data_IF_989919821951
#
_entry.id   IF_989919821951
#
_cell.length_a   1.000
_cell.length_b   1.000
_cell.length_c   1.000
_cell.angle_alpha   90.00
_cell.angle_beta   90.00
_cell.angle_gamma   90.00
#
_symmetry.space_group_name_H-M   'P 1'
#
loop_
_entity.id
_entity.type
_entity.pdbx_description
1 polymer ?
#
# COMPACT_ATOMS: atom_id res chain seq x y z
N UNK A 1 15.09 -21.38 -15.99
CA UNK A 1 15.62 -21.90 -14.15
C UNK A 1 14.63 -22.07 -13.47
N UNK A 2 14.44 -23.42 -12.88
CA UNK A 2 13.61 -23.96 -12.22
C UNK A 2 13.32 -22.87 -10.63
N UNK A 3 12.42 -22.45 -10.45
CA UNK A 3 11.66 -21.50 -9.22
C UNK A 3 11.93 -22.21 -8.33
N UNK A 4 12.81 -22.48 -6.96
CA UNK A 4 12.46 -23.21 -6.12
C UNK A 4 11.30 -22.83 -5.36
N UNK A 5 9.97 -23.25 -5.21
CA UNK A 5 9.51 -22.49 -4.20
C UNK A 5 9.95 -23.13 -2.55
N UNK A 6 10.71 -21.88 -1.90
CA UNK A 6 10.95 -21.79 -0.67
C UNK A 6 10.22 -20.75 -0.03
N UNK A 7 9.89 -20.73 0.99
CA UNK A 7 8.86 -20.06 1.99
C UNK A 7 9.94 -19.51 2.35
N UNK A 8 11.50 -18.92 2.82
CA UNK A 8 12.66 -18.94 3.35
C UNK A 8 13.59 -18.41 2.21
N UNK A 9 14.53 -17.59 2.58
CA UNK A 9 15.41 -17.60 1.96
C UNK A 9 16.42 -18.60 2.21
N UNK A 10 17.61 -18.58 1.50
CA UNK A 10 18.98 -19.59 2.23
C UNK A 10 18.82 -18.67 3.02
N UNK A 11 20.18 -19.28 3.90
CA UNK A 11 20.73 -18.59 5.19
C UNK A 11 21.79 -17.60 4.66
N UNK A 12 22.57 -18.11 3.21
CA UNK A 12 23.96 -17.61 2.95
C UNK A 12 23.13 -16.09 2.75
N UNK A 13 21.59 -15.84 2.26
CA UNK A 13 21.16 -14.49 1.91
C UNK A 13 20.47 -13.64 2.69
N UNK A 14 20.07 -14.83 3.91
CA UNK A 14 19.78 -14.10 5.18
C UNK A 14 20.44 -12.69 6.14
N UNK A 15 19.97 -11.63 5.84
CA UNK A 15 20.95 -10.53 6.30
C UNK A 15 21.34 -9.56 5.42
N UNK A 16 21.83 -10.20 4.25
CA UNK A 16 22.36 -9.12 3.08
C UNK A 16 21.72 -8.22 3.01
N UNK A 17 22.08 -6.69 2.46
CA UNK A 17 21.75 -5.52 1.94
C UNK A 17 21.38 -6.08 0.36
N UNK A 18 20.10 -5.27 -0.01
CA UNK A 18 19.98 -5.79 -1.30
C UNK A 18 21.17 -5.06 -2.08
N UNK A 19 21.22 -5.78 -3.47
CA UNK A 19 22.12 -5.15 -4.59
C UNK A 19 20.90 -4.41 -5.26
N UNK A 20 21.67 -2.98 -5.75
CA UNK A 20 20.96 -2.13 -6.11
C UNK A 20 21.55 -1.62 -7.92
N UNK A 21 22.72 -2.99 -8.39
CA UNK A 21 23.36 -2.52 -9.44
C UNK A 21 22.45 -2.28 -10.34
N UNK A 22 21.60 -3.46 -10.56
CA UNK A 22 20.50 -3.30 -11.71
C UNK A 22 19.69 -2.02 -11.67
N UNK A 23 19.71 -1.31 -10.43
CA UNK A 23 18.75 -0.41 -10.67
C UNK A 23 19.12 0.93 -10.00
N UNK A 24 20.41 1.80 -11.18
CA UNK A 24 21.16 2.71 -10.26
C UNK A 24 20.32 4.06 -10.27
N UNK A 25 19.35 4.20 -11.16
CA UNK A 25 18.26 5.46 -10.24
C UNK A 25 17.80 5.40 -9.10
N UNK A 26 17.33 4.49 -8.35
CA UNK A 26 16.59 4.28 -7.34
C UNK A 26 17.66 4.32 -6.26
N UNK A 27 17.54 5.53 -5.96
CA UNK A 27 18.49 6.62 -4.35
C UNK A 27 18.03 5.82 -3.20
N UNK A 28 16.65 5.60 -2.85
CA UNK A 28 16.59 5.31 -1.43
C UNK A 28 16.92 3.67 -0.91
N UNK A 29 16.87 3.15 -0.09
CA UNK A 29 17.26 2.19 0.49
C UNK A 29 16.15 1.47 0.72
N UNK A 30 15.63 -0.18 0.13
CA UNK A 30 14.51 -0.91 0.64
C UNK A 30 14.42 -2.22 1.01
N UNK A 31 13.76 -2.73 2.12
CA UNK A 31 13.80 -4.16 2.73
C UNK A 31 12.40 -4.09 3.96
N UNK A 32 13.25 -4.83 4.40
CA UNK A 32 11.95 -5.26 5.44
C UNK A 32 13.00 -5.14 6.71
N UNK A 33 12.48 -4.58 7.95
CA UNK A 33 12.22 -4.69 9.43
C UNK A 33 11.68 -6.25 9.93
N UNK A 34 10.69 -6.29 9.53
CA UNK A 34 9.81 -7.33 10.00
C UNK A 34 9.05 -8.12 8.67
N UNK A 35 9.01 -9.80 8.64
CA UNK A 35 8.22 -10.25 7.67
C UNK A 35 7.27 -10.90 8.92
N UNK A 36 6.13 -11.32 8.02
CA UNK A 36 4.73 -11.88 8.41
C UNK A 36 3.99 -11.08 8.46
N UNK A 37 2.94 -11.45 9.13
CA UNK A 37 1.85 -10.38 9.45
C UNK A 37 0.97 -11.30 10.88
N UNK A 38 0.96 -10.45 11.91
CA UNK A 38 -0.55 -10.61 12.98
C UNK A 38 -1.77 -11.10 12.73
N UNK A 39 -2.12 -10.67 11.33
CA UNK A 39 -3.48 -10.98 10.95
C UNK A 39 -3.48 -11.78 10.02
N UNK A 40 -4.84 -12.38 10.21
CA UNK A 40 -4.96 -14.04 9.02
C UNK A 40 -6.32 -13.26 8.44
N UNK A 41 -5.48 -12.49 7.05
CA UNK A 41 -7.01 -12.37 6.13
C UNK A 41 -6.68 -12.93 5.03
N UNK A 42 -7.17 -14.29 5.29
CA UNK A 42 -7.53 -15.51 4.54
C UNK A 42 -7.82 -15.35 3.35
N UNK A 43 -8.69 -14.25 3.27
CA UNK A 43 -9.92 -14.75 1.76
C UNK A 43 -9.02 -13.88 0.70
N UNK A 44 -7.98 -12.57 1.04
CA UNK A 44 -7.92 -12.15 -0.49
C UNK A 44 -6.08 -12.14 -0.01
N UNK A 45 -5.86 -12.36 0.84
CA UNK A 45 -4.07 -11.92 1.52
C UNK A 45 -3.14 -12.92 1.60
N UNK A 46 -2.25 -13.16 0.58
CA UNK A 46 -1.11 -14.27 0.64
C UNK A 46 -0.24 -14.29 2.10
N UNK A 47 -0.31 -13.26 2.53
CA UNK A 47 1.06 -13.22 3.32
C UNK A 47 1.36 -14.09 4.69
N UNK A 48 -0.21 -14.48 5.27
CA UNK A 48 -0.02 -15.49 6.26
C UNK A 48 0.13 -16.80 6.26
N UNK A 49 0.01 -16.99 4.47
CA UNK A 49 0.05 -18.48 3.68
C UNK A 49 2.35 -18.21 3.91
N UNK A 50 1.96 -17.17 2.61
CA UNK A 50 3.55 -17.29 2.19
C UNK A 50 4.65 -16.79 3.43
N UNK A 51 4.31 -16.14 4.65
CA UNK A 51 5.34 -15.54 5.33
C UNK A 51 4.95 -15.94 6.36
N UNK A 52 4.29 -16.54 6.98
CA UNK A 52 3.87 -16.85 8.60
C UNK A 52 3.16 -15.79 9.57
N UNK A 53 4.05 -15.88 10.44
CA UNK A 53 3.82 -15.07 11.99
C UNK A 53 5.01 -13.86 11.41
N UNK A 54 4.44 -12.82 12.25
CA UNK A 54 5.99 -11.83 12.73
C UNK A 54 6.95 -12.42 12.88
N UNK A 55 7.79 -11.90 12.28
CA UNK A 55 9.63 -12.18 12.31
C UNK A 55 10.34 -10.72 13.10
N UNK A 56 11.13 -10.27 13.13
CA UNK A 56 12.32 -9.17 13.05
C UNK A 56 13.36 -9.74 12.37
N UNK A 57 13.72 -9.42 11.06
CA UNK A 57 14.61 -9.78 10.38
C UNK A 57 15.73 -8.39 10.35
N UNK A 58 15.57 -7.47 10.29
CA UNK A 58 16.67 -6.50 10.23
C UNK A 58 16.06 -5.10 10.97
N UNK A 59 17.53 -4.19 11.59
CA UNK A 59 17.36 -2.96 11.83
C UNK A 59 17.02 -1.75 10.32
N UNK A 60 16.66 -0.35 10.96
CA UNK A 60 17.07 0.60 9.63
C UNK A 60 18.47 0.65 9.16
N UNK A 61 19.54 0.86 10.11
CA UNK A 61 20.65 0.87 9.73
C UNK A 61 21.29 0.00 8.96
N UNK A 62 20.60 -1.36 9.36
CA UNK A 62 21.25 -2.60 8.44
C UNK A 62 20.53 -2.44 6.97
N UNK A 63 19.70 -1.81 6.78
CA UNK A 63 18.77 -1.51 5.42
C UNK A 63 19.61 -0.51 4.69
N UNK A 64 19.86 0.20 5.09
CA UNK A 64 20.80 1.53 4.83
C UNK A 64 22.17 0.91 4.11
N UNK A 65 21.82 1.89 2.93
CA UNK A 65 22.78 1.60 1.86
C UNK A 65 24.40 2.35 2.48
N UNK A 66 24.10 3.14 3.23
CA UNK A 66 25.69 3.57 3.75
C UNK A 66 25.82 4.86 3.46
N UNK A 67 27.16 5.60 3.84
CA UNK A 67 27.86 6.90 3.76
C UNK A 67 27.31 7.04 1.81
N UNK A 68 27.03 7.87 1.77
CA UNK A 68 26.72 8.81 0.24
C UNK A 68 25.26 8.28 0.13
N UNK A 69 25.09 7.69 0.44
CA UNK A 69 23.22 7.83 0.39
C UNK A 69 22.13 8.38 0.84
N UNK A 70 21.23 8.83 0.26
CA UNK A 70 19.99 9.13 1.47
C UNK A 70 19.94 8.65 2.19
N UNK A 71 19.40 8.76 3.52
CA UNK A 71 19.02 8.12 4.92
C UNK A 71 17.13 8.05 4.66
N UNK A 72 16.75 7.22 3.56
CA UNK A 72 15.51 7.37 2.90
C UNK A 72 15.25 5.48 3.00
N UNK A 73 14.31 5.46 3.64
CA UNK A 73 14.08 3.97 3.62
C UNK A 73 12.59 3.43 3.36
N UNK A 74 12.27 2.77 1.91
CA UNK A 74 11.34 1.63 1.79
C UNK A 74 10.79 0.57 2.55
N UNK A 75 10.16 0.73 3.73
CA UNK A 75 9.62 -0.32 4.47
C UNK A 75 8.84 -1.37 3.54
N UNK A 76 8.67 -2.60 3.48
CA UNK A 76 7.86 -3.68 2.99
C UNK A 76 7.28 -4.26 3.77
N UNK A 77 7.01 -3.83 5.12
CA UNK A 77 7.10 -4.75 6.11
C UNK A 77 5.06 -5.14 6.09
N UNK A 78 4.78 -6.08 6.73
CA UNK A 78 3.14 -6.19 6.18
C UNK A 78 2.41 -5.60 7.63
N UNK A 79 3.31 -6.12 8.72
CA UNK A 79 2.71 -4.97 9.89
C UNK A 79 3.73 -4.58 10.96
N UNK A 80 4.50 -3.39 10.46
CA UNK A 80 5.42 -2.74 11.05
C UNK A 80 5.14 -3.19 12.72
N UNK A 81 4.02 -2.92 13.22
CA UNK A 81 3.88 -2.73 14.76
C UNK A 81 3.32 -3.70 15.24
N UNK A 82 3.06 -4.87 14.40
CA UNK A 82 3.25 -6.42 14.70
C UNK A 82 4.74 -6.79 15.29
N UNK A 83 6.00 -6.10 14.69
CA UNK A 83 6.74 -6.12 15.35
C UNK A 83 7.22 -5.95 16.95
N UNK A 84 7.84 -6.64 17.86
CA UNK A 84 7.88 -6.12 19.20
C UNK A 84 8.69 -5.03 19.44
N UNK A 85 9.72 -5.00 18.45
CA UNK A 85 10.88 -4.15 18.33
C UNK A 85 10.81 -3.01 17.93
N UNK A 86 9.47 -2.42 17.46
CA UNK A 86 9.19 -1.01 16.56
C UNK A 86 9.75 -0.18 17.48
N UNK A 87 9.47 0.24 19.03
CA UNK A 87 10.10 1.21 19.15
C UNK A 87 11.45 1.25 19.48
N UNK A 88 12.46 0.70 19.19
CA UNK A 88 13.56 0.26 18.70
C UNK A 88 13.90 0.95 17.20
N UNK A 89 13.33 1.04 16.90
CA UNK A 89 13.14 0.96 15.16
C UNK A 89 12.68 2.54 14.81
N UNK A 90 12.21 3.15 15.67
CA UNK A 90 11.44 4.66 15.76
C UNK A 90 12.46 5.11 16.48
N UNK A 91 13.36 4.96 17.94
CA UNK A 91 14.44 6.05 18.25
C UNK A 91 15.70 5.35 17.18
N UNK A 92 15.79 4.41 16.48
CA UNK A 92 16.89 4.27 15.35
C UNK A 92 16.60 5.54 14.46
N UNK A 93 15.21 5.57 13.76
CA UNK A 93 14.78 7.05 13.17
C UNK A 93 15.15 8.14 13.70
N UNK A 94 15.16 8.51 14.93
CA UNK A 94 15.16 9.63 15.66
C UNK A 94 16.47 10.03 15.86
N UNK A 95 17.16 9.04 16.45
CA UNK A 95 19.11 8.86 16.61
C UNK A 95 19.87 9.08 15.19
N UNK A 96 19.02 8.74 14.14
CA UNK A 96 19.66 8.77 13.05
C UNK A 96 19.34 9.42 11.58
N UNK A 97 18.17 10.07 12.45
CA UNK A 97 17.67 11.10 11.15
C UNK A 97 17.10 10.14 9.76
N UNK A 98 16.50 8.81 10.16
CA UNK A 98 16.56 7.96 8.85
C UNK A 98 14.92 8.93 8.48
N UNK A 99 14.47 8.57 7.33
CA UNK A 99 13.05 8.85 6.51
C UNK A 99 12.12 7.69 6.29
N UNK A 100 11.28 7.01 6.77
CA UNK A 100 10.71 5.95 6.44
C UNK A 100 9.31 6.21 5.51
N UNK A 101 9.12 5.38 4.73
CA UNK A 101 7.87 4.56 3.89
C UNK A 101 7.00 3.47 4.23
N UNK A 102 6.57 3.56 4.96
CA UNK A 102 5.54 1.98 5.12
C UNK A 102 4.71 1.57 4.42
N UNK A 103 4.84 1.13 3.40
CA UNK A 103 4.10 0.96 2.00
C UNK A 103 3.45 -0.10 2.25
N UNK A 104 3.16 -0.67 2.75
CA UNK A 104 2.16 -1.72 2.93
C UNK A 104 1.06 -1.03 3.99
N UNK A 105 1.19 -0.30 4.55
CA UNK A 105 0.54 0.36 5.70
C UNK A 105 0.33 -0.40 7.04
N UNK A 106 -0.22 0.88 8.05
CA UNK A 106 -0.42 0.19 9.49
C UNK A 106 -1.77 -0.12 9.74
N UNK A 107 -2.34 -1.03 10.70
CA UNK A 107 -4.00 -1.41 10.85
C UNK A 107 -4.11 -0.09 11.90
N UNK A 108 -4.97 0.60 11.28
CA UNK A 108 -5.83 1.62 12.18
C UNK A 108 -6.37 1.50 13.14
N UNK A 109 -7.32 0.13 12.99
CA UNK A 109 -8.28 -0.59 13.90
C UNK A 109 -7.75 -0.98 15.16
N UNK A 110 -6.23 -1.37 15.10
CA UNK A 110 -5.34 -2.06 16.51
C UNK A 110 -4.71 -0.80 16.83
N UNK A 111 -4.48 0.32 15.96
CA UNK A 111 -3.10 1.38 16.43
C UNK A 111 -3.88 1.55 17.83
N UNK A 112 -2.76 1.85 18.75
CA UNK A 112 -2.81 2.40 20.10
C UNK A 112 -2.52 3.90 20.02
N UNK A 113 -2.83 4.52 21.57
CA UNK A 113 -1.94 5.80 21.38
C UNK A 113 -0.44 6.22 21.40
N UNK A 114 0.36 5.36 22.46
CA UNK A 114 1.31 4.82 21.94
C UNK A 114 2.32 5.20 20.42
N UNK A 115 1.87 4.26 19.45
CA UNK A 115 1.74 3.78 18.55
C UNK A 115 1.46 4.90 17.50
N UNK A 116 0.46 5.78 17.76
CA UNK A 116 0.26 7.34 17.05
C UNK A 116 1.32 8.27 17.34
N UNK A 117 1.54 8.34 18.78
CA UNK A 117 3.08 9.56 18.87
C UNK A 117 4.06 8.63 18.29
N UNK A 118 4.37 7.55 18.50
CA UNK A 118 5.58 7.49 17.64
C UNK A 118 5.28 7.27 16.07
N UNK A 119 4.39 7.34 15.02
CA UNK A 119 4.50 7.61 14.23
C UNK A 119 4.49 9.41 14.14
N UNK A 120 3.91 9.98 14.83
CA UNK A 120 3.88 11.26 14.94
C UNK A 120 5.33 12.37 14.95
N UNK A 121 6.02 11.35 15.69
CA UNK A 121 7.35 11.54 16.39
C UNK A 121 8.52 11.47 15.67
N UNK A 122 8.68 10.38 14.17
CA UNK A 122 9.59 10.24 13.01
C UNK A 122 8.70 10.97 11.55
N UNK A 123 9.93 11.07 10.89
CA UNK A 123 9.49 11.00 9.79
C UNK A 123 8.61 10.11 8.36
N UNK A 124 7.62 9.93 8.63
CA UNK A 124 7.16 8.84 8.08
C UNK A 124 6.59 9.57 6.96
N UNK A 125 6.79 8.78 5.54
CA UNK A 125 7.06 9.55 4.37
C UNK A 125 6.16 9.05 2.76
N UNK A 126 5.93 9.65 1.83
CA UNK A 126 5.43 8.91 0.95
C UNK A 126 6.72 7.90 0.13
N UNK A 127 6.45 7.38 -0.70
CA UNK A 127 7.37 6.26 -1.17
C UNK A 127 8.54 7.33 -2.36
N UNK A 128 8.29 8.46 -2.95
CA UNK A 128 8.87 9.21 -3.48
C UNK A 128 10.02 10.57 -2.39
N UNK A 129 9.62 10.04 -1.07
CA UNK A 129 10.29 11.03 0.07
C UNK A 129 10.15 12.47 -0.03
N UNK A 130 8.85 12.82 -0.84
CA UNK A 130 8.62 14.52 -1.24
C UNK A 130 7.59 15.23 0.26
N UNK A 131 7.03 14.42 0.35
CA UNK A 131 5.82 14.22 1.23
C UNK A 131 5.20 13.32 2.72
N UNK A 132 5.18 14.19 3.40
CA UNK A 132 4.34 13.08 4.49
C UNK A 132 3.54 12.29 4.36
N UNK A 133 3.29 11.12 4.60
CA UNK A 133 2.93 10.30 4.30
C UNK A 133 2.10 8.70 5.26
N UNK A 134 1.06 8.49 5.97
CA UNK A 134 0.88 7.83 6.58
C UNK A 134 -0.26 6.43 5.66
N UNK A 135 0.06 5.33 5.42
CA UNK A 135 -0.16 4.39 4.73
C UNK A 135 -1.32 3.74 5.95
N UNK A 136 -2.79 3.40 5.50
CA UNK A 136 -3.44 2.24 6.44
C UNK A 136 -4.69 1.75 5.40
N UNK A 137 -5.51 0.85 5.62
CA UNK A 137 -6.29 0.37 4.77
C UNK A 137 -7.77 0.28 5.90
N UNK A 138 -8.95 0.10 4.84
CA UNK A 138 -9.90 0.22 5.65
C UNK A 138 -11.12 -0.70 4.59
N UNK A 139 -11.43 -2.48 4.72
CA UNK A 139 -11.86 -3.15 3.67
C UNK A 139 -13.35 -3.31 3.90
N UNK A 140 -13.10 -3.41 5.49
CA UNK A 140 -14.80 -4.26 5.67
C UNK A 140 -15.59 -2.84 6.26
N UNK A 141 -16.96 -2.68 6.25
CA UNK A 141 -17.80 -1.88 6.78
C UNK A 141 -17.76 -1.72 8.18
N UNK A 142 -17.59 -3.09 8.56
CA UNK A 142 -18.34 -3.74 10.24
C UNK A 142 -16.79 -3.20 10.99
N UNK A 143 -15.72 -2.95 10.47
CA UNK A 143 -14.74 -2.19 11.01
C UNK A 143 -14.64 -0.85 11.22
N UNK A 144 -15.56 0.10 10.43
CA UNK A 144 -15.74 1.52 10.56
C UNK A 144 -15.83 2.37 11.62
N UNK A 145 -16.38 2.01 12.75
CA UNK A 145 -16.09 2.33 14.35
C UNK A 145 -14.57 1.87 14.84
N UNK A 146 -13.78 0.69 14.56
CA UNK A 146 -12.66 0.75 15.10
C UNK A 146 -11.26 1.53 14.10
N UNK A 147 -11.63 1.81 12.92
CA UNK A 147 -11.23 2.41 11.88
C UNK A 147 -11.21 3.68 12.12
N UNK A 148 -12.19 4.48 11.97
CA UNK A 148 -12.46 5.79 12.28
C UNK A 148 -11.40 6.57 14.10
N UNK A 149 -11.63 5.03 15.06
CA UNK A 149 -10.99 5.57 16.66
C UNK A 149 -9.57 5.85 16.28
N UNK A 150 -9.04 4.85 15.44
CA UNK A 150 -7.73 4.30 15.10
C UNK A 150 -7.13 5.93 14.52
N UNK A 151 -7.85 6.38 13.36
CA UNK A 151 -7.34 7.41 12.52
C UNK A 151 -7.54 8.21 13.47
N UNK A 152 -8.72 8.88 14.42
CA UNK A 152 -8.67 10.23 15.51
C UNK A 152 -7.32 9.99 16.44
N UNK A 153 -6.98 8.58 16.77
CA UNK A 153 -5.37 8.99 17.40
C UNK A 153 -4.56 9.37 16.62
N UNK A 154 -4.57 9.16 15.45
CA UNK A 154 -3.33 9.63 14.75
C UNK A 154 -3.17 11.52 14.73
N UNK A 155 -4.89 11.87 14.48
CA UNK A 155 -4.69 13.13 14.13
C UNK A 155 -4.44 13.91 15.80
N UNK A 156 -4.82 13.43 17.16
CA UNK A 156 -4.64 13.35 17.85
C UNK A 156 -3.35 13.73 18.56
N UNK A 157 -2.29 12.71 17.98
CA UNK A 157 -1.45 12.42 18.20
C UNK A 157 -0.29 13.75 17.17
N UNK A 158 -1.27 14.79 16.48
CA UNK A 158 -0.14 15.62 15.39
C UNK A 158 -0.17 14.77 13.64
N UNK A 159 -0.24 14.42 13.31
CA UNK A 159 -0.62 13.69 12.63
C UNK A 159 -1.54 14.12 11.29
N UNK A 160 -1.93 15.24 10.56
CA UNK A 160 -2.29 15.71 9.34
C UNK A 160 -3.39 14.79 8.90
N UNK A 161 -4.55 14.71 8.94
CA UNK A 161 -5.32 14.07 7.76
C UNK A 161 -5.67 13.88 6.65
N UNK A 162 -5.15 14.99 5.66
CA UNK A 162 -4.51 14.64 4.45
C UNK A 162 -3.05 14.51 3.95
N UNK A 163 -2.11 14.19 5.28
CA UNK A 163 -1.10 13.25 5.11
C UNK A 163 -1.50 11.06 5.27
N UNK A 164 -3.48 11.13 5.26
CA UNK A 164 -3.35 9.86 5.48
C UNK A 164 -3.92 9.27 4.36
N UNK A 165 -3.20 8.34 3.79
CA UNK A 165 -3.80 7.51 2.47
C UNK A 165 -4.59 6.02 3.53
N UNK A 166 -5.95 6.02 2.39
CA UNK A 166 -6.40 5.26 3.01
C UNK A 166 -6.83 4.01 1.87
N UNK A 167 -6.24 2.95 2.00
CA UNK A 167 -6.46 1.58 1.08
C UNK A 167 -7.48 1.57 1.45
N UNK A 168 -8.51 0.74 -0.07
CA UNK A 168 -9.69 0.55 0.14
C UNK A 168 -9.38 -0.76 -1.21
N UNK A 169 -9.57 -1.81 -0.99
CA UNK A 169 -9.75 -3.48 -1.20
C UNK A 169 -11.68 -3.47 -1.87
N UNK A 170 -11.60 -2.72 -3.37
CA UNK A 170 -13.38 -2.79 -3.82
C UNK A 170 -13.17 -4.25 -4.56
N UNK A 171 -14.19 -4.30 -4.80
CA UNK A 171 -14.37 -5.46 -5.85
C UNK A 171 -14.65 -7.45 -4.93
N UNK A 172 -14.01 -7.35 -4.19
CA UNK A 172 -13.27 -8.43 -3.76
C UNK A 172 -14.64 -8.99 -2.56
N UNK A 173 -15.41 -7.91 -1.91
CA UNK A 173 -16.81 -8.68 -0.53
C UNK A 173 -17.56 -9.39 -1.92
N UNK A 174 -18.38 -9.95 -1.60
CA UNK A 174 -19.32 -10.62 -1.71
C UNK A 174 -20.23 -10.18 -1.74
N UNK A 175 -21.58 -9.56 -2.84
CA UNK A 175 -22.55 -8.81 -2.92
C UNK A 175 -21.88 -7.00 -2.42
N UNK A 176 -20.90 -6.91 -2.53
CA UNK A 176 -20.32 -5.10 -2.26
C UNK A 176 -20.90 -4.55 -3.68
N UNK A 177 -21.77 -3.77 -3.24
CA UNK A 177 -22.05 -2.32 -4.31
C UNK A 177 -21.29 -1.35 -4.62
N UNK A 178 -21.86 -0.66 -5.65
CA UNK A 178 -20.83 0.67 -6.04
C UNK A 178 -21.62 1.77 -5.30
N UNK A 179 -22.49 1.62 -4.13
CA UNK A 179 -23.16 2.43 -3.17
C UNK A 179 -22.02 2.49 -1.57
N UNK A 180 -21.75 1.12 -1.32
CA UNK A 180 -20.79 1.07 -0.60
C UNK A 180 -19.45 1.19 -0.46
N UNK A 181 -18.89 1.17 -1.50
CA UNK A 181 -17.88 1.69 -2.63
C UNK A 181 -17.50 2.66 -1.74
N UNK A 182 -18.57 3.93 -2.45
CA UNK A 182 -18.87 5.30 -2.82
C UNK A 182 -19.02 5.52 -1.49
N UNK A 183 -20.01 5.48 -0.35
CA UNK A 183 -19.76 5.45 1.05
C UNK A 183 -18.40 5.26 1.98
N UNK A 184 -17.56 4.45 1.61
CA UNK A 184 -16.63 3.91 2.47
C UNK A 184 -15.30 5.37 1.82
N UNK A 185 -15.73 5.61 -0.02
CA UNK A 185 -14.91 7.18 0.01
C UNK A 185 -15.30 8.38 0.55
N UNK A 186 -16.55 8.37 0.64
CA UNK A 186 -16.86 9.99 1.07
C UNK A 186 -16.55 9.80 3.01
N UNK A 187 -16.60 9.12 3.44
CA UNK A 187 -16.45 8.34 4.89
C UNK A 187 -14.92 9.32 5.29
N UNK A 188 -14.06 8.84 4.22
CA UNK A 188 -12.46 8.77 4.33
C UNK A 188 -12.41 10.53 4.18
N UNK A 189 -12.80 10.88 2.81
CA UNK A 189 -13.13 12.44 2.25
C UNK A 189 -13.29 13.25 3.61
N UNK A 190 -14.46 13.00 4.29
CA UNK A 190 -15.79 13.49 5.13
C UNK A 190 -14.52 13.90 6.93
N UNK A 191 -13.37 12.69 6.45
CA UNK A 191 -12.64 12.78 7.96
C UNK A 191 -11.65 13.60 7.37
N UNK A 192 -11.43 14.03 6.39
CA UNK A 192 -9.63 14.48 5.87
C UNK A 192 -8.58 13.86 5.11
N UNK A 193 -9.34 12.82 4.83
CA UNK A 193 -8.15 11.72 4.69
C UNK A 193 -8.11 11.46 2.96
N UNK A 194 -7.52 10.46 2.25
CA UNK A 194 -7.19 9.91 1.29
C UNK A 194 -7.79 8.69 0.53
N UNK A 195 -8.97 8.55 -0.02
CA UNK A 195 -9.34 6.95 -0.26
C UNK A 195 -8.08 7.18 -1.69
N UNK A 196 -7.88 5.34 -1.49
CA UNK A 196 -7.07 4.94 -2.59
C UNK A 196 -7.79 3.47 -3.05
N UNK A 197 -8.66 3.07 -3.87
CA UNK A 197 -8.89 1.89 -3.72
C UNK A 197 -7.99 1.18 -5.09
N UNK A 198 -8.08 -0.28 -4.46
CA UNK A 198 -7.43 -1.17 -4.64
C UNK A 198 -8.38 -2.11 -5.40
N UNK A 199 -8.16 -2.16 -6.85
CA UNK A 199 -9.36 -2.85 -7.51
C UNK A 199 -9.17 -4.81 -7.51
N UNK A 200 -9.80 -5.26 -6.52
CA UNK A 200 -9.53 -7.32 -7.13
C UNK A 200 -9.72 -7.52 -8.28
N UNK A 201 -8.41 -8.09 -8.61
CA UNK A 201 -8.75 -8.99 -9.93
C UNK A 201 -9.62 -10.39 -9.42
N UNK A 202 -10.71 -10.49 -9.86
CA UNK A 202 -11.48 -11.83 -10.37
C UNK A 202 -11.55 -12.47 -11.42
N UNK A 203 -10.71 -13.69 -11.67
CA UNK A 203 -10.57 -14.27 -12.70
C UNK A 203 -10.20 -13.66 -14.21
N UNK A 204 -9.20 -12.83 -13.70
CA UNK A 204 -7.78 -12.50 -13.87
C UNK A 204 -8.09 -11.27 -15.12
N UNK A 205 -9.54 -11.20 -15.00
CA UNK A 205 -9.75 -9.53 -15.12
C UNK A 205 -10.66 -8.60 -14.44
N UNK A 206 -10.01 -7.19 -14.59
CA UNK A 206 -10.16 -5.99 -13.94
C UNK A 206 -11.57 -5.50 -14.21
N UNK A 207 -12.50 -5.42 -13.95
CA UNK A 207 -13.26 -4.92 -14.36
C UNK A 207 -13.65 -2.84 -14.45
N UNK A 208 -14.53 -2.64 -15.81
CA UNK A 208 -14.22 -1.07 -16.22
C UNK A 208 -14.34 -0.36 -15.17
N UNK A 209 -16.00 -1.06 -14.64
CA UNK A 209 -15.85 0.25 -13.36
C UNK A 209 -15.15 0.43 -12.25
N UNK A 210 -14.42 -1.02 -12.08
CA UNK A 210 -13.79 -0.84 -10.60
C UNK A 210 -12.60 -0.23 -11.07
N UNK A 211 -12.30 -0.53 -11.90
CA UNK A 211 -10.61 0.50 -12.55
C UNK A 211 -11.32 2.42 -12.62
N UNK A 212 -12.17 2.43 -12.90
CA UNK A 212 -13.10 3.72 -12.87
C UNK A 212 -13.24 4.79 -11.50
N UNK A 213 -13.48 3.71 -11.08
CA UNK A 213 -13.76 4.20 -9.28
C UNK A 213 -12.08 4.33 -8.90
N UNK A 214 -11.52 3.45 -9.11
CA UNK A 214 -9.99 3.78 -8.58
C UNK A 214 -9.35 5.24 -9.57
N UNK A 215 -9.48 5.55 -10.46
CA UNK A 215 -9.39 6.25 -11.53
C UNK A 215 -9.96 7.72 -11.10
N UNK A 216 -11.17 7.54 -10.31
CA UNK A 216 -11.82 9.10 -9.71
C UNK A 216 -11.16 9.00 -8.25
N UNK A 217 -11.07 8.00 -8.11
CA UNK A 217 -10.52 8.57 -5.91
C UNK A 217 -9.15 9.27 -6.42
N UNK A 218 -7.88 8.24 -7.40
CA UNK A 218 -6.71 8.65 -7.21
C UNK A 218 -6.39 10.00 -8.17
N UNK A 219 -7.13 10.48 -9.05
CA UNK A 219 -6.91 11.43 -9.29
C UNK A 219 -7.59 12.85 -8.50
N UNK A 220 -8.28 12.56 -7.69
CA UNK A 220 -8.80 13.39 -6.86
C UNK A 220 -10.42 13.91 -7.48
N UNK A 221 -10.57 13.39 -8.79
CA UNK A 221 -11.90 13.82 -9.02
C UNK A 221 -13.06 13.99 -8.13
N UNK A 222 -12.91 12.87 -7.56
CA UNK A 222 -13.85 12.80 -6.12
C UNK A 222 -14.22 13.88 -5.33
N UNK A 223 -13.42 14.87 -5.95
CA UNK A 223 -13.58 16.59 -4.92
C UNK A 223 -14.27 17.20 -5.61
N UNK A 224 -14.66 17.38 -7.02
CA UNK A 224 -15.48 18.18 -7.71
C UNK A 224 -16.84 17.45 -8.96
N UNK A 225 -16.74 16.05 -8.60
CA UNK A 225 -17.87 15.80 -8.69
C UNK A 225 -18.30 14.40 -8.65
N UNK A 226 -19.58 13.75 -8.45
CA UNK A 226 -20.12 12.42 -7.85
C UNK A 226 -19.82 11.60 -8.82
N UNK A 227 -19.50 10.35 -8.40
CA UNK A 227 -19.34 9.10 -8.52
C UNK A 227 -20.42 9.00 -9.99
N UNK A 228 -21.79 9.36 -9.73
CA UNK A 228 -22.87 8.66 -10.91
C UNK A 228 -22.78 9.39 -11.97
N UNK A 229 -21.90 10.93 -11.92
CA UNK A 229 -21.98 11.86 -13.17
C UNK A 229 -19.97 11.47 -13.51
N UNK A 230 -19.73 11.17 -13.24
CA UNK A 230 -18.28 10.47 -13.40
C UNK A 230 -18.37 9.32 -13.85
N UNK A 231 -19.26 8.32 -13.61
CA UNK A 231 -19.30 7.35 -14.31
C UNK A 231 -20.12 7.09 -15.59
N UNK A 232 -21.10 8.25 -15.62
CA UNK A 232 -22.11 8.32 -16.84
C UNK A 232 -21.43 8.99 -17.93
N UNK A 233 -20.47 9.53 -17.77
CA UNK A 233 -19.52 10.20 -18.58
C UNK A 233 -18.02 9.38 -19.40
N UNK A 234 -17.98 8.76 -18.12
CA UNK A 234 -16.73 7.84 -18.59
C UNK A 234 -17.04 6.28 -18.81
N UNK A 235 -18.00 5.78 -18.63
CA UNK A 235 -18.41 4.73 -18.90
C UNK A 235 -18.54 4.29 -20.00
N UNK A 236 -19.41 5.47 -20.80
CA UNK A 236 -18.90 5.20 -22.82
C UNK A 236 -17.64 4.84 -23.31
N UNK A 237 -16.51 5.69 -22.53
CA UNK A 237 -15.50 6.03 -23.43
C UNK A 237 -14.41 4.56 -22.77
N UNK A 238 -14.52 4.67 -21.63
CA UNK A 238 -13.60 3.06 -20.84
C UNK A 238 -14.00 1.60 -21.88
N UNK A 239 -15.53 1.25 -22.50
CA UNK A 239 -15.91 0.65 -23.36
C UNK A 239 -15.17 1.02 -25.14
N UNK A 240 -14.83 1.76 -25.49
CA UNK A 240 -14.57 2.17 -26.44
C UNK A 240 -12.67 2.47 -26.13
N UNK A 241 -11.97 2.60 -25.46
CA UNK A 241 -11.02 2.63 -25.27
C UNK A 241 -10.48 1.06 -25.11
N UNK A 242 -11.03 0.03 -24.84
CA UNK A 242 -11.00 -1.24 -24.55
C UNK A 242 -10.93 -1.87 -25.59
N UNK A 243 -12.40 -1.29 -26.66
CA UNK A 243 -12.40 -1.94 -27.77
C UNK A 243 -10.98 -1.90 -29.14
N UNK A 244 -10.73 -0.55 -28.22
CA UNK A 244 -9.58 -0.11 -29.22
C UNK A 244 -8.44 -0.61 -28.82
N UNK A 245 -7.52 -0.77 -27.57
CA UNK A 245 -6.41 -1.98 -27.59
C UNK A 245 -6.91 -3.36 -27.97
N UNK A 246 -7.84 -4.03 -27.64
CA UNK A 246 -8.13 -5.00 -28.22
C UNK A 246 -7.70 -5.20 -29.90
N UNK A 247 -8.94 -4.09 -30.60
CA UNK A 247 -8.26 -4.10 -32.01
C UNK A 247 -6.88 -4.16 -32.48
N UNK A 248 -6.59 -3.45 -31.18
CA UNK A 248 -4.25 -3.23 -31.76
C UNK A 248 -3.45 -4.35 -31.51
N UNK A 249 -4.33 -5.10 -30.25
CA UNK A 249 -3.48 -6.22 -29.90
C UNK A 249 -4.04 -7.39 -31.50
N UNK A 250 -5.14 -7.15 -31.88
CA UNK A 250 -5.14 -8.21 -32.58
C UNK A 250 -4.37 -8.12 -34.37
N UNK A 251 -4.30 -6.32 -34.17
CA UNK A 251 -2.96 -6.15 -35.47
C UNK A 251 -1.72 -5.97 -35.58
N UNK A 252 -1.40 -6.30 -34.64
CA UNK A 252 0.41 -6.87 -34.15
C UNK A 252 0.54 -7.91 -35.20
N UNK A 253 1.25 -8.35 -36.07
CA UNK A 253 1.59 -10.00 -36.82
C UNK A 253 2.30 -10.43 -35.77
N UNK A 254 2.02 -11.62 -35.31
CA UNK A 254 2.86 -12.55 -34.53
C UNK A 254 3.96 -13.04 -35.22
N UNK A 255 5.26 -12.68 -35.36
CA UNK A 255 6.48 -13.04 -35.98
C UNK A 255 6.31 -13.90 -37.69
N UNK A 256 6.35 -12.73 -38.30
CA UNK A 256 7.58 -13.27 -39.54
C UNK A 256 8.44 -14.34 -39.37
N UNK A 257 8.26 -15.74 -39.62
CA UNK A 257 9.53 -16.40 -39.86
C UNK A 257 10.07 -15.96 -40.74
N UNK A 258 11.25 -16.67 -41.00
CA UNK A 258 12.13 -17.27 -42.44
C UNK A 258 12.12 -16.07 -43.35
N UNK A 259 13.74 -16.07 -43.15
CA UNK A 259 14.81 -16.53 -44.20
C UNK A 259 15.80 -15.86 -43.80
#
# INVERSE_FOLDING_TARGET
GHMVRRSELPSECAGLTPCYDGYPWFEHSIGYTQRGCRFNCSDFCVVPRKEGKVQAVSTLRRLWRGEGHPKTIVLLDNDFFGNRDWPVLVEECQREGFKIAVIQGINARLLTVKQAEAIASVPWMSTAFHRKRVYTAWDNLDDERTFFRGLQRLVDAGVSPDSIMVYMLVGHADGETAADRDYRRAKIRAFGARPYPMAFVRDGALGDELRAFASFCTQRIDLYETWETYWGRFGGNVRKMARSKAKRRVSLPLFGGDE
#
